data_IF_418999120751
#
_entry.id   IF_418999120751
#
_cell.length_a   1.000
_cell.length_b   1.000
_cell.length_c   1.000
_cell.angle_alpha   90.00
_cell.angle_beta   90.00
_cell.angle_gamma   90.00
#
_symmetry.space_group_name_H-M   'P 1'
#
loop_
_entity.id
_entity.type
_entity.pdbx_description
1 polymer ?
#
# COMPACT_ATOMS: atom_id res chain seq x y z
N UNK A 1 -25.61 -9.32 -1.47
CA UNK A 1 -25.43 -8.31 -2.58
C UNK A 1 -24.35 -7.31 -2.83
N UNK A 2 -23.28 -7.95 -1.80
CA UNK A 2 -21.62 -6.80 -1.66
C UNK A 2 -21.30 -8.18 -2.56
N UNK A 3 -21.00 -9.28 -2.54
CA UNK A 3 -20.20 -9.91 -3.22
C UNK A 3 -19.46 -9.38 -4.35
N UNK A 4 -19.74 -8.91 -5.38
CA UNK A 4 -19.47 -8.89 -6.63
C UNK A 4 -18.63 -7.67 -6.29
N UNK A 5 -18.59 -6.68 -5.67
CA UNK A 5 -17.86 -5.30 -5.91
C UNK A 5 -16.80 -6.08 -4.15
N UNK A 6 -16.71 -6.59 -3.85
CA UNK A 6 -15.63 -7.15 -2.65
C UNK A 6 -14.70 -8.03 -3.72
N UNK A 7 -15.36 -8.74 -4.73
CA UNK A 7 -14.35 -9.44 -5.59
C UNK A 7 -13.84 -8.51 -6.49
N UNK A 8 -14.60 -7.65 -7.00
CA UNK A 8 -13.94 -6.88 -8.08
C UNK A 8 -12.37 -5.90 -7.14
N UNK A 9 -12.59 -5.65 -5.86
CA UNK A 9 -11.47 -4.97 -5.16
C UNK A 9 -10.67 -5.79 -4.51
N UNK A 10 -11.35 -6.78 -4.55
CA UNK A 10 -9.92 -7.99 -3.98
C UNK A 10 -8.96 -8.47 -5.34
N UNK A 11 -9.57 -8.95 -6.88
CA UNK A 11 -8.80 -8.93 -7.79
C UNK A 11 -7.79 -7.78 -7.78
N UNK A 12 -8.60 -6.63 -7.97
CA UNK A 12 -7.24 -5.32 -8.70
C UNK A 12 -6.21 -5.25 -7.83
N UNK A 13 -6.37 -5.44 -5.64
CA UNK A 13 -5.79 -5.00 -4.90
C UNK A 13 -4.56 -6.36 -4.75
N UNK A 14 -5.01 -7.67 -5.28
CA UNK A 14 -4.35 -8.59 -5.91
C UNK A 14 -3.08 -8.32 -7.04
N UNK A 15 -3.60 -8.04 -7.96
CA UNK A 15 -3.19 -6.89 -9.16
C UNK A 15 -1.79 -6.44 -9.16
N UNK A 16 -2.31 -5.42 -7.72
CA UNK A 16 -1.51 -4.21 -7.74
C UNK A 16 -0.65 -4.77 -6.61
N UNK A 17 -0.84 -5.90 -5.79
CA UNK A 17 0.27 -6.22 -4.63
C UNK A 17 1.32 -7.16 -5.41
N UNK A 18 0.85 -7.75 -6.43
CA UNK A 18 1.97 -8.65 -7.49
C UNK A 18 2.44 -7.19 -8.32
N UNK A 19 2.31 -6.31 -8.96
CA UNK A 19 2.74 -5.89 -10.10
C UNK A 19 4.01 -4.40 -9.04
N UNK A 20 3.22 -4.46 -7.94
CA UNK A 20 4.65 -3.45 -6.91
C UNK A 20 5.23 -4.67 -6.35
N UNK A 21 4.78 -5.36 -5.21
CA UNK A 21 4.98 -5.72 -4.34
C UNK A 21 6.47 -6.89 -4.59
N UNK A 22 5.94 -7.75 -5.64
CA UNK A 22 6.88 -8.80 -6.29
C UNK A 22 7.96 -8.09 -7.04
N UNK A 23 8.51 -7.11 -8.09
CA UNK A 23 9.57 -6.45 -8.17
C UNK A 23 10.31 -5.75 -6.96
N UNK A 24 9.47 -5.28 -6.17
CA UNK A 24 10.11 -4.74 -5.03
C UNK A 24 10.84 -5.73 -4.17
N UNK A 25 9.99 -6.72 -3.92
CA UNK A 25 10.83 -7.66 -3.41
C UNK A 25 12.23 -8.52 -3.91
N UNK A 26 11.78 -8.71 -5.50
CA UNK A 26 12.88 -9.36 -5.94
C UNK A 26 14.05 -8.30 -5.46
N UNK A 27 13.68 -6.79 -5.97
CA UNK A 27 14.96 -5.81 -6.13
C UNK A 27 15.61 -5.87 -4.96
N UNK A 28 14.56 -5.94 -3.61
CA UNK A 28 15.57 -6.25 -2.12
C UNK A 28 16.30 -7.47 -1.91
N UNK A 29 15.60 -8.58 -2.54
CA UNK A 29 16.25 -9.97 -2.19
C UNK A 29 17.58 -10.26 -3.25
N UNK A 30 17.48 -9.49 -4.33
CA UNK A 30 18.83 -9.02 -5.38
C UNK A 30 19.70 -8.28 -4.79
N UNK A 31 19.52 -7.31 -4.27
CA UNK A 31 20.68 -6.62 -3.63
C UNK A 31 20.60 -6.04 -1.86
N UNK A 32 20.61 -7.13 -1.54
CA UNK A 32 20.86 -6.97 0.05
C UNK A 32 21.68 -6.40 0.81
N UNK A 33 21.63 -5.41 2.16
CA UNK A 33 22.14 -4.45 2.52
C UNK A 33 22.20 -3.05 1.69
N UNK A 34 21.63 -2.86 0.40
CA UNK A 34 21.46 -1.90 -0.39
C UNK A 34 20.91 -0.77 0.12
N UNK A 35 20.83 0.53 0.32
CA UNK A 35 20.02 1.63 0.66
C UNK A 35 18.86 1.35 0.15
N UNK A 36 18.83 0.88 -1.26
CA UNK A 36 16.83 0.41 -1.89
C UNK A 36 16.22 -0.64 -0.65
N UNK A 37 17.34 -1.62 -0.38
CA UNK A 37 16.26 -2.71 0.23
C UNK A 37 16.19 -1.58 1.62
N UNK A 38 16.98 -1.31 2.26
CA UNK A 38 17.03 -0.22 3.90
C UNK A 38 15.27 0.19 3.57
N UNK A 39 15.45 1.06 2.91
CA UNK A 39 14.55 2.24 2.55
C UNK A 39 13.14 0.61 2.46
N UNK A 40 13.12 0.10 1.51
CA UNK A 40 11.66 -0.96 1.12
C UNK A 40 11.69 -1.50 2.57
N UNK A 41 12.40 -1.94 3.41
CA UNK A 41 11.91 -2.93 4.64
C UNK A 41 11.79 -1.36 5.65
N UNK A 42 12.44 -0.86 6.05
CA UNK A 42 11.90 0.67 6.56
C UNK A 42 10.15 1.29 6.34
N UNK A 43 10.10 1.38 5.46
CA UNK A 43 8.87 1.56 4.40
C UNK A 43 7.83 0.12 4.46
N UNK A 44 7.88 -0.71 4.76
CA UNK A 44 7.22 -2.20 5.18
C UNK A 44 7.14 -2.17 6.80
N UNK A 45 8.26 -2.21 7.59
CA UNK A 45 7.72 -2.37 8.54
C UNK A 45 6.91 -1.08 9.09
N UNK A 46 7.19 0.41 8.67
CA UNK A 46 6.44 1.43 8.90
C UNK A 46 4.69 0.67 8.82
N UNK A 47 4.89 0.42 7.60
CA UNK A 47 3.57 0.22 7.25
C UNK A 47 2.62 -0.87 7.81
N UNK A 48 3.67 -1.88 8.35
CA UNK A 48 3.03 -2.80 8.78
C UNK A 48 2.99 -2.42 10.80
N UNK A 49 3.99 -1.66 11.20
CA UNK A 49 3.89 -1.42 12.84
C UNK A 49 2.73 -0.53 13.41
N UNK A 50 1.85 -0.24 12.37
CA UNK A 50 0.90 0.92 12.67
C UNK A 50 -0.42 0.42 12.40
N UNK A 51 -1.86 0.57 13.61
CA UNK A 51 -2.75 -0.05 13.60
C UNK A 51 -3.36 0.48 12.19
N UNK A 52 -4.28 -0.54 11.78
CA UNK A 52 -5.25 -0.34 10.39
C UNK A 52 -5.87 0.80 10.30
N UNK A 53 -6.75 0.88 11.51
CA UNK A 53 -7.60 1.82 11.51
C UNK A 53 -7.04 3.03 11.31
N UNK A 54 -5.73 3.39 12.17
CA UNK A 54 -4.73 4.56 11.75
C UNK A 54 -4.19 4.94 10.93
N UNK A 55 -3.63 3.88 10.02
CA UNK A 55 -3.22 3.75 8.89
C UNK A 55 -4.30 4.17 7.92
N UNK A 56 -5.18 3.92 7.91
CA UNK A 56 -6.38 4.67 6.56
C UNK A 56 -6.98 5.70 7.00
N UNK A 57 -6.60 6.53 8.55
CA UNK A 57 -6.86 7.71 8.56
C UNK A 57 -5.64 8.85 8.14
N UNK A 58 -4.75 8.14 8.09
CA UNK A 58 -3.38 8.81 7.88
C UNK A 58 -3.27 8.76 6.38
N UNK A 59 -3.31 7.84 5.44
CA UNK A 59 -3.69 7.58 3.98
C UNK A 59 -4.62 8.64 3.04
N UNK A 60 -6.38 9.05 4.24
CA UNK A 60 -6.61 10.19 3.86
C UNK A 60 -6.41 11.45 3.99
N UNK A 61 -5.85 11.28 4.92
CA UNK A 61 -5.01 12.95 5.13
C UNK A 61 -4.11 12.99 4.45
N UNK A 62 -3.21 12.41 4.14
CA UNK A 62 -2.25 12.49 3.32
C UNK A 62 -2.97 13.20 1.78
N UNK A 63 -3.43 12.50 1.14
CA UNK A 63 -4.20 11.49 -0.16
C UNK A 63 -5.15 12.79 -0.34
N UNK A 64 -6.04 12.74 0.46
CA UNK A 64 -7.39 14.05 0.23
C UNK A 64 -6.94 15.12 0.83
N UNK A 65 -6.06 15.66 2.03
CA UNK A 65 -6.58 16.98 2.57
C UNK A 65 -4.86 17.18 2.19
N UNK A 66 -4.17 16.72 2.19
CA UNK A 66 -2.89 17.41 1.94
C UNK A 66 -2.30 17.63 0.28
N UNK A 67 -2.73 16.65 -0.04
CA UNK A 67 -1.96 16.23 -1.68
C UNK A 67 -3.09 16.80 -2.65
N UNK A 68 -4.85 16.43 -1.93
CA UNK A 68 -5.82 16.57 -2.62
C UNK A 68 -6.18 15.67 -4.14
N UNK A 69 -5.53 14.67 -3.88
CA UNK A 69 -5.65 13.57 -5.11
C UNK A 69 -6.62 13.25 -5.40
N UNK A 70 -7.34 12.50 -3.93
CA UNK A 70 -8.48 12.12 -3.92
C UNK A 70 -9.62 12.34 -3.02
N UNK A 71 -10.63 12.33 -3.71
CA UNK A 71 -12.05 12.84 -2.70
C UNK A 71 -12.15 12.15 -1.20
N UNK A 72 -12.42 12.62 -0.24
CA UNK A 72 -12.61 12.29 1.30
C UNK A 72 -13.72 11.29 1.74
N UNK A 73 -14.50 10.98 0.30
CA UNK A 73 -15.80 10.20 0.77
C UNK A 73 -15.99 9.92 -1.24
N UNK A 74 -16.29 8.79 -1.11
CA UNK A 74 -16.26 8.05 -1.85
C UNK A 74 -18.11 7.24 -1.75
N UNK A 75 -18.10 6.33 -3.10
CA UNK A 75 -19.74 6.00 -3.15
C UNK A 75 -19.76 4.23 -2.43
#
# INVERSE_FOLDING_TARGET
QRLPATLELACVALLLALAIGLPLGLVAGLKPDSALDRGIMTGSILGFSLPNFWQGIMLVLIFSVTLGWLPSTGR
#
